data_IF_108161917208
#
_entry.id   IF_108161917208
#
_cell.length_a   1.000
_cell.length_b   1.000
_cell.length_c   1.000
_cell.angle_alpha   90.00
_cell.angle_beta   90.00
_cell.angle_gamma   90.00
#
_symmetry.space_group_name_H-M   'P 1'
#
loop_
_entity.id
_entity.type
_entity.pdbx_description
1 polymer ?
#
# COMPACT_ATOMS: atom_id res chain seq x y z
N UNK A 1 -37.33 22.82 0.79
CA UNK A 1 -36.28 22.38 1.61
C UNK A 1 -35.69 21.26 0.44
N UNK A 2 -34.89 21.39 -0.51
CA UNK A 2 -34.03 20.29 -1.09
C UNK A 2 -32.99 19.68 -0.08
N UNK A 3 -32.89 19.05 0.25
CA UNK A 3 -32.05 18.05 1.36
C UNK A 3 -30.79 17.70 0.08
N UNK A 4 -29.72 18.20 0.74
CA UNK A 4 -28.37 18.11 0.07
C UNK A 4 -28.57 16.38 -0.11
N UNK A 5 -28.30 15.41 -0.61
CA UNK A 5 -28.30 13.97 -0.56
C UNK A 5 -26.18 14.05 -0.75
N UNK A 6 -25.87 13.24 0.11
CA UNK A 6 -24.16 13.38 0.38
C UNK A 6 -23.49 11.84 0.35
N UNK A 7 -23.57 11.74 -0.75
CA UNK A 7 -23.17 9.99 -0.33
C UNK A 7 -21.51 9.83 -0.39
N UNK A 8 -20.95 9.32 0.41
CA UNK A 8 -19.51 9.16 0.70
C UNK A 8 -18.57 7.99 0.37
N UNK A 9 -18.19 8.09 -0.77
CA UNK A 9 -17.46 6.55 -1.38
C UNK A 9 -15.87 6.35 -0.85
N UNK A 10 -16.00 4.87 -0.13
CA UNK A 10 -14.92 4.78 0.15
C UNK A 10 -13.99 3.98 -1.23
N UNK A 11 -13.08 4.99 -1.59
CA UNK A 11 -12.17 4.86 -3.06
C UNK A 11 -11.07 3.91 -3.14
N UNK A 12 -11.48 2.58 -3.38
CA UNK A 12 -10.19 2.06 -2.96
C UNK A 12 -8.93 1.86 -4.70
N UNK A 13 -7.93 1.92 -4.66
CA UNK A 13 -7.18 2.16 -5.99
C UNK A 13 -6.93 0.52 -6.43
N UNK A 14 -6.65 0.04 -7.80
CA UNK A 14 -6.08 -1.00 -8.63
C UNK A 14 -5.11 -1.51 -8.26
N UNK A 15 -4.57 -2.89 -7.54
CA UNK A 15 -3.17 -2.48 -7.61
C UNK A 15 -2.66 -4.24 -8.32
N UNK A 16 -1.48 -4.31 -7.90
CA UNK A 16 -0.90 -5.64 -8.67
C UNK A 16 -0.13 -6.31 -7.18
N UNK A 17 0.16 -7.15 -7.04
CA UNK A 17 0.98 -7.80 -5.66
C UNK A 17 1.58 -9.07 -6.57
N UNK A 18 2.51 -9.16 -6.86
CA UNK A 18 3.52 -10.15 -7.87
C UNK A 18 2.31 -10.47 -8.71
N UNK A 19 1.70 -11.56 -8.91
CA UNK A 19 0.80 -11.97 -10.15
C UNK A 19 -0.55 -11.60 -9.78
N UNK A 20 -1.00 -11.14 -8.80
CA UNK A 20 -2.57 -11.24 -8.50
C UNK A 20 -2.75 -9.77 -8.49
N UNK A 21 -4.20 -9.47 -9.18
CA UNK A 21 -4.32 -8.40 -9.27
C UNK A 21 -5.15 -8.14 -7.73
N UNK A 22 -5.79 -6.66 -7.07
CA UNK A 22 -6.48 -6.67 -6.14
C UNK A 22 -6.71 -5.20 -5.58
N UNK A 23 -7.74 -5.09 -4.63
CA UNK A 23 -7.86 -4.03 -4.36
C UNK A 23 -7.15 -3.40 -3.37
N UNK A 24 -6.64 -1.92 -3.12
CA UNK A 24 -5.79 -1.29 -2.38
C UNK A 24 -6.53 -0.31 -1.14
N UNK A 25 -6.81 -0.99 0.17
CA UNK A 25 -8.18 -0.75 1.04
C UNK A 25 -7.28 0.81 1.46
N UNK A 26 -6.19 0.43 2.45
CA UNK A 26 -5.87 1.15 3.43
C UNK A 26 -4.41 0.69 3.67
N UNK A 27 -3.68 1.75 4.21
CA UNK A 27 -2.47 1.46 5.42
C UNK A 27 -2.93 1.58 6.84
N UNK A 28 -1.99 0.46 6.97
CA UNK A 28 -2.37 -0.29 8.73
C UNK A 28 -0.64 0.11 8.86
N UNK A 29 -1.18 0.93 10.27
CA UNK A 29 0.18 0.49 11.30
C UNK A 29 0.12 -0.29 12.03
N UNK A 30 1.02 -1.42 12.62
CA UNK A 30 0.85 -2.79 12.96
C UNK A 30 2.01 -2.52 14.31
N UNK A 31 1.80 -2.74 15.03
CA UNK A 31 2.70 -2.35 16.00
C UNK A 31 2.70 -4.17 17.42
N UNK A 32 3.15 -4.95 18.00
CA UNK A 32 3.14 -5.92 18.90
C UNK A 32 4.60 -5.61 19.51
N UNK A 33 4.12 -5.92 21.37
CA UNK A 33 5.54 -6.40 21.68
C UNK A 33 6.23 -8.02 21.26
N UNK A 34 7.53 -8.00 21.85
CA UNK A 34 8.39 -8.81 21.07
C UNK A 34 9.04 -9.37 22.90
N UNK A 35 8.52 -10.58 23.34
CA UNK A 35 9.57 -11.12 24.51
C UNK A 35 11.24 -11.29 23.90
N UNK A 36 11.61 -11.36 24.68
CA UNK A 36 13.27 -11.90 24.98
C UNK A 36 13.44 -12.93 24.02
N UNK A 37 14.60 -13.27 23.95
CA UNK A 37 15.18 -14.38 23.56
C UNK A 37 15.88 -15.23 24.62
N UNK A 38 14.92 -16.78 24.71
CA UNK A 38 15.34 -17.35 26.40
C UNK A 38 17.11 -17.72 26.29
N UNK A 39 17.74 -17.44 24.93
CA UNK A 39 19.28 -18.13 25.04
C UNK A 39 19.68 -17.27 25.70
N UNK A 40 20.82 -17.50 26.41
CA UNK A 40 22.05 -16.87 27.34
C UNK A 40 22.87 -16.01 25.63
N UNK A 41 22.97 -14.47 26.02
CA UNK A 41 23.09 -14.16 24.93
C UNK A 41 22.34 -13.78 23.77
N UNK A 42 20.73 -14.25 23.82
CA UNK A 42 20.10 -13.60 22.67
C UNK A 42 19.29 -12.31 22.98
N UNK A 43 18.41 -12.09 21.62
CA UNK A 43 17.97 -11.15 21.19
C UNK A 43 16.89 -10.12 22.49
N UNK A 44 17.60 -9.21 22.91
CA UNK A 44 16.66 -8.21 23.92
C UNK A 44 14.76 -7.99 23.27
N UNK A 45 13.99 -7.97 24.43
CA UNK A 45 12.42 -7.54 24.67
C UNK A 45 12.95 -5.94 23.87
N UNK A 46 11.41 -6.25 22.95
CA UNK A 46 11.00 -5.09 21.78
C UNK A 46 9.95 -4.55 21.78
N UNK A 47 9.78 -3.87 20.46
CA UNK A 47 8.01 -3.96 19.80
C UNK A 47 8.76 -3.96 18.58
N UNK A 48 8.37 -4.71 18.11
CA UNK A 48 7.75 -5.09 16.43
C UNK A 48 6.56 -3.55 15.49
N UNK A 49 7.12 -2.69 15.25
CA UNK A 49 6.57 -2.47 13.93
C UNK A 49 7.11 -2.20 12.92
N UNK A 50 5.42 -2.20 12.18
CA UNK A 50 5.56 -2.03 10.47
C UNK A 50 4.33 -1.51 9.86
N UNK A 51 4.84 -0.98 8.22
CA UNK A 51 3.50 -0.48 8.60
C UNK A 51 3.23 -1.29 6.87
N UNK A 52 1.92 -1.89 6.72
CA UNK A 52 1.22 -2.94 5.37
C UNK A 52 0.09 -2.26 4.58
N UNK A 53 -0.32 -2.73 3.45
CA UNK A 53 -1.15 -2.26 2.41
C UNK A 53 -1.83 -3.23 2.71
N UNK A 54 -3.32 -2.93 2.94
CA UNK A 54 -4.33 -4.05 3.46
C UNK A 54 -4.72 -4.10 1.83
N UNK A 55 -4.81 -5.12 1.44
CA UNK A 55 -5.45 -5.68 -0.09
C UNK A 55 -6.07 -6.67 -0.09
N UNK A 56 -7.14 -6.37 -1.08
CA UNK A 56 -8.17 -7.47 -1.32
C UNK A 56 -8.21 -7.99 -2.46
N UNK A 57 -7.51 -8.93 -2.36
CA UNK A 57 -7.59 -10.24 -3.61
C UNK A 57 -9.13 -10.83 -4.05
N UNK A 58 -9.46 -11.63 -4.74
CA UNK A 58 -10.84 -12.74 -4.80
C UNK A 58 -10.19 -13.65 -4.09
N UNK A 59 -9.44 -14.26 -3.74
CA UNK A 59 -9.06 -15.38 -2.30
C UNK A 59 -9.34 -14.83 -0.57
N UNK A 60 -9.38 -13.50 -0.77
CA UNK A 60 -9.34 -12.92 0.56
C UNK A 60 -8.66 -11.42 0.69
N UNK A 61 -8.69 -11.19 1.91
CA UNK A 61 -8.23 -9.99 2.30
C UNK A 61 -6.88 -10.10 3.15
N UNK A 62 -5.51 -9.29 2.55
CA UNK A 62 -4.34 -9.89 3.59
C UNK A 62 -3.56 -8.52 3.72
N UNK A 63 -2.07 -8.67 4.68
CA UNK A 63 -1.81 -7.53 4.94
C UNK A 63 -0.40 -7.57 3.59
N UNK A 64 0.39 -6.67 3.17
CA UNK A 64 1.72 -7.05 1.93
C UNK A 64 2.41 -5.65 2.42
N UNK A 65 3.33 -6.10 2.34
CA UNK A 65 4.52 -5.19 2.32
C UNK A 65 4.37 -3.96 1.16
N UNK A 66 4.12 -2.86 2.00
CA UNK A 66 4.05 -1.56 0.97
C UNK A 66 5.38 -1.61 -0.24
N UNK A 67 5.67 -2.22 -0.58
CA UNK A 67 7.14 -2.26 -1.52
C UNK A 67 6.72 -3.04 -2.82
N UNK A 68 5.75 -4.15 -2.03
CA UNK A 68 5.40 -5.27 -3.14
C UNK A 68 4.29 -4.78 -3.61
N UNK A 69 3.49 -3.79 -3.31
CA UNK A 69 1.90 -3.30 -4.23
C UNK A 69 2.65 -2.19 -5.19
N UNK A 70 2.03 -2.41 -6.53
CA UNK A 70 1.81 -1.98 -7.28
C UNK A 70 0.58 -1.62 -8.25
N UNK A 71 0.49 0.05 -8.20
CA UNK A 71 -0.97 0.35 -8.30
C UNK A 71 -0.87 0.38 -9.63
N UNK A 72 -1.98 0.12 -10.18
CA UNK A 72 -2.25 0.32 -11.99
C UNK A 72 -3.40 0.36 -12.40
N UNK A 73 -4.45 1.15 -11.41
CA UNK A 73 -5.11 2.13 -12.35
C UNK A 73 -4.49 3.41 -12.48
N UNK A 74 -6.07 4.36 -13.77
CA UNK A 74 -5.78 5.76 -13.98
C UNK A 74 -5.00 6.35 -13.25
N UNK A 75 -4.71 6.81 -11.95
CA UNK A 75 -4.17 7.48 -11.27
C UNK A 75 -2.45 7.38 -11.40
N UNK A 76 -2.37 6.15 -11.81
CA UNK A 76 -1.11 5.11 -11.95
C UNK A 76 -0.74 5.71 -13.14
N UNK A 77 -1.64 5.67 -13.90
CA UNK A 77 -0.96 6.33 -15.64
C UNK A 77 -0.67 7.25 -15.53
N UNK A 78 -1.33 7.83 -15.30
CA UNK A 78 -1.55 9.65 -15.85
C UNK A 78 0.34 9.66 -14.56
N UNK A 79 0.24 9.24 -13.11
CA UNK A 79 1.65 9.54 -12.69
C UNK A 79 3.04 8.73 -13.93
N UNK A 80 2.98 7.57 -14.54
CA UNK A 80 3.50 7.12 -15.63
C UNK A 80 3.78 7.96 -16.63
N UNK A 81 3.05 8.56 -17.26
CA UNK A 81 2.62 9.47 -18.41
C UNK A 81 3.90 10.77 -17.93
N UNK A 82 3.56 11.48 -16.65
CA UNK A 82 4.26 12.99 -16.10
C UNK A 82 5.97 12.02 -16.47
N UNK A 83 6.30 11.00 -15.82
CA UNK A 83 7.54 10.83 -15.63
C UNK A 83 8.21 10.71 -17.11
N UNK A 84 7.51 10.21 -17.76
CA UNK A 84 7.82 10.02 -19.22
C UNK A 84 8.83 11.60 -20.19
N UNK A 85 7.45 12.71 -19.54
CA UNK A 85 7.17 13.77 -20.13
C UNK A 85 8.61 14.82 -19.37
N UNK A 86 8.64 14.18 -17.88
CA UNK A 86 10.49 14.93 -17.43
C UNK A 86 11.38 13.98 -18.08
N UNK A 87 11.57 12.83 -18.12
CA UNK A 87 12.17 12.44 -18.95
C UNK A 87 12.72 12.65 -20.27
N UNK A 88 11.55 13.00 -20.81
CA UNK A 88 12.08 13.64 -22.73
C UNK A 88 12.28 15.29 -22.29
N UNK A 89 11.97 15.86 -21.46
CA UNK A 89 12.84 17.26 -21.98
C UNK A 89 14.03 16.84 -20.66
N UNK A 90 14.63 16.44 -19.94
CA UNK A 90 15.83 16.14 -19.41
C UNK A 90 16.72 15.85 -20.54
N UNK A 91 16.41 15.16 -21.78
CA UNK A 91 17.25 14.46 -22.45
C UNK A 91 16.84 15.41 -23.72
N UNK A 92 16.41 16.41 -23.81
CA UNK A 92 16.57 18.00 -24.97
C UNK A 92 17.33 18.80 -24.34
N UNK A 93 17.79 19.04 -22.84
CA UNK A 93 18.39 19.93 -22.18
C UNK A 93 19.85 19.58 -22.32
#
# INVERSE_FOLDING_TARGET
MAGLNMQMEWKTRLCQVGEKLGYFHAWEYYSKPLEASPLMGGAPAGIFSKMFGIVEFSDGVRRVDPSEIVFCDEENQMLSEMEKMRKEKEAND
#
